data_IF_314380747424
#
_entry.id   IF_314380747424
#
_cell.length_a   1.000
_cell.length_b   1.000
_cell.length_c   1.000
_cell.angle_alpha   90.00
_cell.angle_beta   90.00
_cell.angle_gamma   90.00
#
_symmetry.space_group_name_H-M   'P 1'
#
loop_
_entity.id
_entity.type
_entity.pdbx_description
1 polymer ?
#
# COMPACT_ATOMS: atom_id res chain seq x y z
N UNK A 1 46.89 -10.23 -49.76
CA UNK A 1 46.85 -9.38 -48.55
C UNK A 1 45.71 -8.41 -48.26
N UNK A 2 45.17 -8.46 -49.34
CA UNK A 2 43.81 -7.23 -48.77
C UNK A 2 42.78 -8.29 -47.91
N UNK A 3 42.32 -9.63 -48.06
CA UNK A 3 40.64 -10.33 -47.24
C UNK A 3 41.05 -10.30 -45.97
N UNK A 4 42.21 -10.33 -45.52
CA UNK A 4 41.76 -10.36 -44.17
C UNK A 4 41.57 -9.55 -43.06
N UNK A 5 41.23 -8.04 -43.40
CA UNK A 5 41.58 -6.71 -42.71
C UNK A 5 39.63 -6.49 -42.71
N UNK A 6 39.56 -7.22 -43.94
CA UNK A 6 37.55 -7.09 -44.11
C UNK A 6 37.33 -8.06 -43.40
N UNK A 7 37.59 -9.88 -43.09
CA UNK A 7 37.60 -10.68 -42.38
C UNK A 7 37.36 -10.34 -40.89
N UNK A 8 38.33 -9.48 -40.39
CA UNK A 8 38.33 -9.14 -38.62
C UNK A 8 37.55 -7.79 -38.89
N UNK A 9 37.22 -6.83 -39.21
CA UNK A 9 35.86 -6.18 -39.71
C UNK A 9 34.86 -6.61 -39.38
N UNK A 10 34.21 -7.49 -40.25
CA UNK A 10 32.85 -8.28 -40.03
C UNK A 10 32.55 -8.84 -38.98
N UNK A 11 33.74 -9.19 -38.29
CA UNK A 11 33.69 -10.44 -36.86
C UNK A 11 33.85 -9.63 -35.56
N UNK A 12 34.31 -8.30 -35.78
CA UNK A 12 33.65 -6.98 -34.99
C UNK A 12 33.18 -6.65 -35.04
N UNK A 13 32.01 -6.36 -36.23
CA UNK A 13 30.97 -5.65 -35.99
C UNK A 13 29.64 -6.94 -35.47
N UNK A 14 29.98 -8.18 -36.25
CA UNK A 14 28.91 -9.06 -34.97
C UNK A 14 28.81 -9.89 -33.87
N UNK A 15 29.88 -9.33 -33.38
CA UNK A 15 30.25 -9.07 -31.90
C UNK A 15 30.02 -8.37 -30.64
N UNK A 16 29.91 -6.95 -31.64
CA UNK A 16 29.58 -5.41 -31.16
C UNK A 16 27.95 -4.96 -31.29
N UNK A 17 27.25 -5.72 -32.05
CA UNK A 17 25.89 -5.31 -32.37
C UNK A 17 25.11 -6.11 -31.03
N UNK A 18 25.24 -7.87 -31.07
CA UNK A 18 24.79 -8.54 -29.83
C UNK A 18 24.85 -7.70 -28.31
N UNK A 19 25.96 -7.64 -27.74
CA UNK A 19 26.71 -7.06 -27.04
C UNK A 19 26.01 -5.57 -26.35
N UNK A 20 25.29 -4.50 -27.83
CA UNK A 20 24.84 -3.72 -27.38
C UNK A 20 23.61 -4.30 -27.31
N UNK A 21 22.88 -4.81 -28.18
CA UNK A 21 21.39 -5.48 -27.77
C UNK A 21 21.13 -6.19 -26.41
N UNK A 22 21.81 -6.47 -25.76
CA UNK A 22 22.20 -7.53 -24.75
C UNK A 22 22.50 -6.04 -23.24
N UNK A 23 23.17 -5.62 -23.64
CA UNK A 23 23.40 -4.25 -22.89
C UNK A 23 22.24 -3.35 -22.84
N UNK A 24 21.70 -2.96 -23.96
CA UNK A 24 20.16 -2.02 -23.50
C UNK A 24 19.56 -2.81 -22.68
N UNK A 25 18.79 -3.95 -22.70
CA UNK A 25 18.58 -4.20 -21.75
C UNK A 25 18.64 -4.25 -20.54
N UNK A 26 19.86 -3.49 -19.63
CA UNK A 26 19.60 -3.38 -18.56
C UNK A 26 19.13 -1.81 -18.28
N UNK A 27 19.34 -1.07 -19.38
CA UNK A 27 18.52 0.84 -19.16
C UNK A 27 17.32 0.60 -19.12
N UNK A 28 16.30 -0.79 -19.53
CA UNK A 28 15.02 -0.19 -19.17
C UNK A 28 14.71 0.14 -17.89
N UNK A 29 13.86 1.09 -18.06
CA UNK A 29 13.56 1.70 -16.44
C UNK A 29 12.78 -0.19 -15.71
N UNK A 30 12.98 -0.24 -14.63
CA UNK A 30 12.16 -1.24 -13.78
C UNK A 30 11.06 -0.24 -13.81
N UNK A 31 9.74 -1.16 -14.51
CA UNK A 31 8.68 -0.17 -13.66
C UNK A 31 8.14 -0.86 -12.28
N UNK A 32 9.27 0.25 -11.24
CA UNK A 32 8.52 -0.08 -10.05
C UNK A 32 6.90 0.31 -10.47
N UNK A 33 6.01 -0.28 -10.15
CA UNK A 33 4.78 0.09 -9.99
C UNK A 33 4.82 0.44 -8.68
N UNK A 34 5.56 1.38 -8.02
CA UNK A 34 5.39 2.65 -7.18
C UNK A 34 4.65 3.51 -7.80
N UNK A 35 3.10 3.42 -8.66
CA UNK A 35 2.28 4.26 -8.62
C UNK A 35 2.07 5.31 -7.56
N UNK A 36 1.26 6.38 -7.49
CA UNK A 36 0.91 7.01 -6.77
C UNK A 36 -0.81 6.65 -6.11
N UNK A 37 -0.35 5.31 -5.86
CA UNK A 37 -1.81 4.31 -5.62
C UNK A 37 -1.99 4.34 -4.00
N UNK A 38 -3.38 5.51 -4.07
CA UNK A 38 -4.04 5.54 -2.86
C UNK A 38 -3.99 4.44 -1.65
N UNK A 39 -4.40 4.58 -0.60
CA UNK A 39 -4.71 3.31 0.22
C UNK A 39 -6.60 2.63 -0.07
N UNK A 40 -6.09 1.30 -0.45
CA UNK A 40 -7.46 1.03 -0.89
C UNK A 40 -8.25 0.85 -0.25
N UNK A 41 -9.71 1.71 -0.19
CA UNK A 41 -10.55 1.94 0.80
C UNK A 41 -11.28 0.22 1.00
N UNK A 42 -12.16 0.68 2.42
CA UNK A 42 -12.99 -0.90 2.51
C UNK A 42 -13.87 -0.59 1.80
N UNK A 43 -14.22 -1.60 1.15
CA UNK A 43 -14.98 -1.84 -0.50
C UNK A 43 -16.62 -3.04 0.43
N UNK A 44 -17.13 -2.69 1.36
CA UNK A 44 -17.81 -3.88 2.34
C UNK A 44 -18.87 -2.81 2.44
N UNK A 45 -20.63 -3.19 2.93
CA UNK A 45 -21.35 -2.45 3.33
C UNK A 45 -20.99 -1.87 4.86
N UNK A 46 -20.34 -0.32 4.76
CA UNK A 46 -20.29 0.65 5.74
C UNK A 46 -21.78 1.73 5.31
N UNK A 47 -21.98 1.69 7.13
CA UNK A 47 -22.51 3.07 7.67
C UNK A 47 -22.18 4.27 6.80
N UNK A 48 -23.02 5.18 7.33
CA UNK A 48 -22.76 6.64 6.60
C UNK A 48 -21.78 7.43 7.30
N UNK A 49 -21.29 6.54 8.58
CA UNK A 49 -20.61 7.14 9.48
C UNK A 49 -19.62 6.93 9.35
N UNK A 50 -19.28 5.18 9.01
CA UNK A 50 -18.07 4.47 8.59
C UNK A 50 -17.22 5.20 7.49
N UNK A 51 -18.19 5.31 6.51
CA UNK A 51 -17.62 6.02 5.11
C UNK A 51 -16.89 7.29 5.01
N UNK A 52 -17.91 8.45 6.28
CA UNK A 52 -17.06 9.69 6.67
C UNK A 52 -16.01 9.45 7.03
N UNK A 53 -16.58 8.33 8.09
CA UNK A 53 -14.16 7.59 8.94
C UNK A 53 -13.32 8.02 8.48
N UNK A 54 -13.64 6.80 6.99
CA UNK A 54 -12.39 6.22 6.38
C UNK A 54 -12.18 7.48 5.55
N UNK A 55 -13.03 8.37 4.77
CA UNK A 55 -13.26 9.83 3.72
C UNK A 55 -12.25 10.20 4.69
N UNK A 56 -12.17 10.82 6.09
CA UNK A 56 -11.33 11.56 6.79
C UNK A 56 -10.35 10.89 7.10
N UNK A 57 -9.97 10.01 7.39
CA UNK A 57 -8.80 9.37 7.39
C UNK A 57 -7.69 9.02 6.25
N UNK A 58 -8.35 9.03 5.10
CA UNK A 58 -7.54 8.99 3.91
C UNK A 58 -7.46 10.24 3.17
N UNK A 59 -7.90 11.05 3.76
CA UNK A 59 -7.83 12.46 3.11
C UNK A 59 -6.98 13.13 3.91
N UNK A 60 -6.42 12.55 5.42
CA UNK A 60 -5.68 13.77 6.59
C UNK A 60 -3.90 13.45 5.86
N UNK A 61 -3.09 14.50 5.87
CA UNK A 61 -2.19 14.25 5.70
C UNK A 61 -1.12 13.17 6.49
N UNK A 62 -1.24 13.39 7.66
CA UNK A 62 -0.57 12.43 8.67
C UNK A 62 -0.62 10.85 7.99
N UNK A 63 -1.55 10.34 7.89
CA UNK A 63 -2.05 9.24 6.88
C UNK A 63 -1.29 8.84 5.41
N UNK A 64 -1.06 10.04 4.91
CA UNK A 64 -0.75 10.68 3.60
C UNK A 64 0.59 10.09 3.58
N UNK A 65 1.29 10.57 4.31
CA UNK A 65 2.98 10.32 4.82
C UNK A 65 3.45 9.55 5.15
N UNK A 66 2.37 8.06 5.52
CA UNK A 66 2.62 6.78 5.66
C UNK A 66 1.79 5.75 4.43
N UNK A 67 0.86 6.14 3.33
CA UNK A 67 0.27 5.14 2.77
C UNK A 67 0.73 5.95 1.02
N UNK A 68 0.71 7.39 1.03
CA UNK A 68 1.18 7.43 -0.63
C UNK A 68 2.23 7.13 -1.11
N UNK A 69 1.65 6.05 -2.46
CA UNK A 69 2.38 5.44 -3.24
C UNK A 69 3.16 4.05 -2.43
N UNK A 70 2.33 3.85 -1.67
CA UNK A 70 2.87 2.48 -1.49
C UNK A 70 1.24 1.46 -1.03
N UNK A 71 1.79 0.16 -1.14
CA UNK A 71 0.55 -0.86 -1.04
C UNK A 71 -0.04 -1.05 0.16
N UNK A 72 -0.88 0.18 0.43
CA UNK A 72 -1.81 0.47 1.88
C UNK A 72 -3.15 -0.04 2.01
N UNK A 73 -3.87 -0.71 3.04
CA UNK A 73 -5.02 -1.12 2.68
C UNK A 73 -5.81 -0.96 3.66
N UNK A 74 -7.27 -0.38 3.66
CA UNK A 74 -7.84 -0.25 5.20
C UNK A 74 -8.51 -1.70 5.26
N UNK A 75 -8.22 -1.57 6.60
CA UNK A 75 -8.46 -3.14 6.94
C UNK A 75 -10.10 -3.32 8.13
N UNK A 76 -9.89 -2.35 8.96
CA UNK A 76 -11.17 -2.35 9.32
C UNK A 76 -11.51 -1.00 9.76
N UNK A 77 -13.15 -0.65 10.36
CA UNK A 77 -13.42 0.14 10.99
C UNK A 77 -14.26 0.46 12.18
N UNK A 78 -14.02 0.56 13.23
CA UNK A 78 -14.99 0.34 14.43
C UNK A 78 -14.96 1.85 15.08
N UNK A 79 -16.04 1.70 16.50
CA UNK A 79 -15.39 2.81 17.22
C UNK A 79 -15.07 2.58 18.10
N UNK A 80 -14.53 3.99 18.86
CA UNK A 80 -13.60 4.07 19.43
C UNK A 80 -14.09 3.44 20.64
N UNK A 81 -13.27 2.52 21.57
CA UNK A 81 -13.46 2.23 23.11
C UNK A 81 -12.96 2.99 24.25
N UNK A 82 -13.31 2.65 25.34
CA UNK A 82 -12.71 3.42 26.28
C UNK A 82 -11.15 3.46 26.87
N UNK A 83 -10.43 3.08 25.58
CA UNK A 83 -8.98 3.26 25.79
C UNK A 83 -8.43 3.50 24.87
N UNK A 84 -8.15 4.98 24.70
CA UNK A 84 -7.58 5.97 23.59
C UNK A 84 -6.04 6.98 24.16
N UNK A 85 -5.16 6.61 23.22
CA UNK A 85 -4.00 7.57 23.32
C UNK A 85 -4.45 8.95 23.83
N UNK A 86 -2.79 9.62 24.38
CA UNK A 86 -2.63 11.02 25.05
C UNK A 86 -3.27 11.57 24.10
N UNK A 87 -3.86 12.73 23.80
CA UNK A 87 -4.09 13.85 22.78
C UNK A 87 -5.35 13.31 21.57
N UNK A 88 -6.42 12.15 22.22
CA UNK A 88 -7.59 11.69 21.86
C UNK A 88 -8.50 11.96 22.92
N UNK A 89 -8.57 12.81 23.97
CA UNK A 89 -9.78 12.91 25.19
C UNK A 89 -10.64 13.29 24.51
N UNK A 90 -10.93 13.92 23.49
CA UNK A 90 -12.45 14.03 23.07
C UNK A 90 -13.18 13.10 22.57
N UNK A 91 -12.62 11.92 22.42
CA UNK A 91 -13.23 10.45 22.29
C UNK A 91 -13.52 10.32 23.58
N UNK A 92 -13.18 10.29 24.69
CA UNK A 92 -14.06 10.49 25.76
C UNK A 92 -15.48 10.60 26.08
N UNK A 93 -15.64 11.75 24.85
CA UNK A 93 -17.02 12.42 25.51
C UNK A 93 -17.68 12.42 23.92
N UNK A 94 -16.93 12.09 23.11
CA UNK A 94 -17.76 12.07 21.73
C UNK A 94 -17.57 10.72 20.10
N UNK A 95 -18.07 10.50 20.11
CA UNK A 95 -18.52 8.95 19.30
C UNK A 95 -17.04 9.33 18.24
N UNK A 96 -15.98 8.44 18.54
CA UNK A 96 -15.18 8.65 17.66
C UNK A 96 -14.97 6.98 17.10
N UNK A 97 -14.48 7.28 15.62
CA UNK A 97 -14.28 5.81 14.62
C UNK A 97 -12.97 5.73 15.12
N UNK A 98 -12.18 4.59 14.63
CA UNK A 98 -11.13 3.97 14.60
C UNK A 98 -10.98 3.57 13.33
N UNK A 99 -9.80 3.85 12.25
CA UNK A 99 -9.46 3.46 10.54
C UNK A 99 -8.27 2.94 11.31
N UNK A 100 -8.51 1.62 10.78
CA UNK A 100 -7.14 0.84 10.86
C UNK A 100 -6.66 0.87 9.22
N UNK A 101 -5.53 1.07 9.04
CA UNK A 101 -4.87 0.87 7.62
C UNK A 101 -3.30 0.13 7.74
N UNK A 102 -3.38 -0.55 6.57
CA UNK A 102 -2.17 -1.35 7.14
C UNK A 102 -1.38 -1.38 5.95
N UNK A 103 -0.08 -0.80 6.05
CA UNK A 103 1.34 -0.36 4.45
C UNK A 103 1.88 -1.54 4.42
N UNK A 104 1.59 -2.39 3.43
CA UNK A 104 2.40 -3.69 3.02
C UNK A 104 3.74 -3.47 2.56
N UNK A 105 4.68 -1.89 2.56
CA UNK A 105 5.73 -2.26 1.78
C UNK A 105 6.34 -1.71 3.58
N UNK A 106 5.75 -1.07 4.38
CA UNK A 106 6.75 -0.93 5.61
C UNK A 106 6.39 -1.63 6.55
N UNK A 107 5.21 -2.70 6.39
CA UNK A 107 5.26 -3.98 7.87
C UNK A 107 4.72 -3.10 8.94
N UNK A 108 3.79 -1.95 8.56
CA UNK A 108 3.71 -1.19 10.10
C UNK A 108 2.01 -0.91 9.75
N UNK A 109 1.26 -0.89 10.79
CA UNK A 109 -0.60 -0.56 10.87
C UNK A 109 -0.35 1.05 11.34
N UNK A 110 -1.50 1.45 10.51
CA UNK A 110 -1.60 3.16 11.10
C UNK A 110 -2.74 3.14 11.28
N UNK A 111 -3.07 3.57 12.64
CA UNK A 111 -4.83 4.00 12.87
C UNK A 111 -4.62 5.43 13.36
N UNK A 112 -6.37 5.85 12.63
CA UNK A 112 -6.68 6.97 12.67
C UNK A 112 -7.39 7.15 13.29
N UNK A 113 -7.86 7.94 14.71
CA UNK A 113 -8.72 8.11 15.44
C UNK A 113 -9.42 9.26 14.47
N UNK A 114 -11.08 9.34 14.42
CA UNK A 114 -11.47 10.19 13.53
C UNK A 114 -13.75 10.47 14.05
N UNK A 115 -12.98 11.80 14.30
CA UNK A 115 -14.18 12.32 15.44
C UNK A 115 -14.68 12.86 14.01
N UNK A 116 -16.08 11.94 13.50
CA UNK A 116 -17.27 12.59 12.40
C UNK A 116 -17.85 13.30 12.64
N UNK A 117 -18.53 13.81 13.74
CA UNK A 117 -19.37 15.09 14.17
C UNK A 117 -18.42 16.47 14.20
N UNK A 118 -16.81 16.74 14.23
CA UNK A 118 -16.40 17.58 13.99
C UNK A 118 -15.53 17.82 12.66
N UNK A 119 -15.64 16.64 12.02
CA UNK A 119 -15.08 16.11 10.41
C UNK A 119 -13.95 16.53 10.66
N UNK A 120 -13.19 15.58 11.98
CA UNK A 120 -11.55 16.21 11.96
C UNK A 120 -10.92 14.44 12.26
N UNK A 121 -9.83 14.54 11.64
CA UNK A 121 -9.18 13.55 12.45
C UNK A 121 -8.19 14.38 13.53
N UNK A 122 -8.53 13.05 14.72
CA UNK A 122 -7.67 13.76 16.06
C UNK A 122 -6.39 13.01 16.23
N UNK A 123 -6.05 12.00 15.95
CA UNK A 123 -5.17 11.30 16.11
C UNK A 123 -4.79 10.31 15.09
N UNK A 124 -3.25 10.04 14.49
CA UNK A 124 -2.93 9.20 13.86
C UNK A 124 -1.64 8.46 14.81
N UNK A 125 -2.01 7.02 15.10
CA UNK A 125 -0.66 6.81 15.29
C UNK A 125 -0.32 5.38 14.29
N UNK A 126 1.21 5.34 13.97
CA UNK A 126 1.83 4.78 13.31
C UNK A 126 2.65 3.64 14.45
N UNK A 127 2.83 2.37 13.42
CA UNK A 127 2.92 1.44 14.46
C UNK A 127 3.70 0.56 13.65
N UNK A 128 4.93 0.43 13.74
CA UNK A 128 5.57 -0.40 13.22
C UNK A 128 5.79 -2.14 13.67
N UNK A 129 5.83 -2.77 12.98
CA UNK A 129 5.71 -4.30 12.69
C UNK A 129 4.23 -4.87 13.65
N UNK A 130 3.39 -3.87 13.25
CA UNK A 130 1.79 -4.19 13.97
C UNK A 130 1.01 -4.57 12.85
N UNK A 131 0.23 -5.63 12.56
CA UNK A 131 -0.80 -6.07 11.83
C UNK A 131 -1.83 -6.13 12.09
N UNK A 132 -2.97 -5.00 12.14
CA UNK A 132 -4.46 -5.51 12.55
C UNK A 132 -5.04 -6.35 11.64
N UNK A 133 -6.40 -6.52 12.07
CA UNK A 133 -6.92 -7.95 11.66
C UNK A 133 -7.45 -7.83 10.09
N UNK A 134 -7.45 -8.89 9.55
CA UNK A 134 -8.03 -8.99 8.57
C UNK A 134 -9.72 -8.42 8.06
N UNK A 135 -9.39 -7.62 6.82
CA UNK A 135 -10.54 -7.44 6.32
C UNK A 135 -11.18 -8.58 5.30
N UNK A 136 -12.71 -8.54 5.39
CA UNK A 136 -13.23 -9.51 4.54
C UNK A 136 -12.51 -9.84 3.38
N UNK A 137 -12.59 -8.79 2.56
CA UNK A 137 -11.93 -9.27 1.40
C UNK A 137 -10.30 -10.30 1.23
N UNK A 138 -9.53 -9.91 2.22
CA UNK A 138 -8.86 -10.45 2.33
C UNK A 138 -8.60 -12.07 2.88
N UNK A 139 -9.77 -12.29 3.84
CA UNK A 139 -9.96 -13.52 3.71
C UNK A 139 -10.91 -13.91 2.94
N UNK A 140 -11.61 -13.62 2.23
CA UNK A 140 -12.62 -14.44 0.99
C UNK A 140 -11.04 -14.58 0.21
N UNK A 141 -9.97 -14.13 -0.02
CA UNK A 141 -8.85 -13.89 -1.31
C UNK A 141 -8.13 -15.40 -0.66
N UNK A 142 -8.14 -15.03 0.45
CA UNK A 142 -7.18 -16.60 1.21
C UNK A 142 -7.78 -17.55 1.71
N UNK A 143 -9.00 -17.76 1.26
CA UNK A 143 -9.65 -18.79 1.13
C UNK A 143 -10.05 -19.24 -0.23
N UNK A 144 -9.99 -18.61 -1.15
CA UNK A 144 -9.77 -18.69 -2.77
C UNK A 144 -8.51 -19.80 -2.87
N UNK A 145 -7.34 -18.65 -2.44
CA UNK A 145 -6.15 -19.61 -2.71
C UNK A 145 -5.90 -20.65 -2.28
N UNK A 146 -6.88 -20.72 -1.00
CA UNK A 146 -6.21 -23.12 -0.13
C UNK A 146 -7.28 -23.39 -0.81
N UNK A 147 -8.18 -23.13 -1.46
CA UNK A 147 -9.36 -24.00 -2.30
C UNK A 147 -8.65 -24.70 -3.65
N UNK A 148 -7.73 -23.42 -4.24
CA UNK A 148 -7.37 -23.43 -5.37
C UNK A 148 -6.06 -24.56 -5.32
N UNK A 149 -5.05 -24.52 -3.68
CA UNK A 149 -3.95 -24.90 -3.83
C UNK A 149 -4.11 -26.13 -4.19
N UNK A 150 -3.20 -27.36 -5.00
CA UNK A 150 -2.74 -28.89 -4.76
C UNK A 150 -2.07 -29.32 -3.76
N UNK A 151 -1.84 -28.52 -2.58
CA UNK A 151 -0.98 -29.32 -1.55
C UNK A 151 -2.27 -29.04 -0.06
N UNK A 152 -3.64 -28.50 -0.30
CA UNK A 152 -4.41 -28.23 0.80
C UNK A 152 -5.48 -29.15 0.58
#
# INVERSE_FOLDING_TARGET
MKNKRVLSILVLLLLAVPTLLLSSRYFLPVQTVTGKSPAVPLETELSEAQLAAQELALTDPRVQAHTQGKRSEVMGISTVGMHFPEGSEVCATATCWQVEIYNWNEDAGITALVNTDANEVVEVLYQPGIRPGLNQRNIDLALEIAMAAPEV
#
